data_IF_453997667983
#
_entry.id   IF_453997667983
#
_cell.length_a   1.000
_cell.length_b   1.000
_cell.length_c   1.000
_cell.angle_alpha   90.00
_cell.angle_beta   90.00
_cell.angle_gamma   90.00
#
_symmetry.space_group_name_H-M   'P 1'
#
loop_
_entity.id
_entity.type
_entity.pdbx_description
1 polymer ?
#
# COMPACT_ATOMS: atom_id res chain seq x y z
N UNK A 1 2.09 11.21 8.72
CA UNK A 1 3.57 11.96 8.64
C UNK A 1 3.59 10.39 7.52
N UNK A 2 3.86 9.04 8.79
CA UNK A 2 4.38 8.18 8.56
C UNK A 2 3.40 7.18 7.37
N UNK A 3 2.63 7.36 7.68
CA UNK A 3 1.74 6.60 6.77
C UNK A 3 1.50 7.40 5.24
N UNK A 4 1.58 8.29 5.11
CA UNK A 4 2.05 8.86 4.07
C UNK A 4 3.17 8.74 3.38
N UNK A 5 4.50 8.29 3.96
CA UNK A 5 5.74 8.02 3.35
C UNK A 5 5.75 7.17 2.93
N UNK A 6 4.75 6.05 3.33
CA UNK A 6 4.76 4.40 2.95
C UNK A 6 3.95 4.58 1.70
N UNK A 7 2.78 5.32 1.54
CA UNK A 7 2.14 5.20 0.37
C UNK A 7 3.28 5.62 -0.87
N UNK A 8 3.61 6.64 -0.55
CA UNK A 8 4.69 7.70 -1.22
C UNK A 8 5.49 6.67 -1.86
N UNK A 9 6.81 6.18 -1.17
CA UNK A 9 7.26 5.33 -1.38
C UNK A 9 7.18 3.92 -2.44
N UNK A 10 5.79 3.34 -1.74
CA UNK A 10 5.33 2.29 -2.77
C UNK A 10 4.37 2.87 -3.85
N UNK A 11 4.12 4.15 -4.48
CA UNK A 11 3.62 4.23 -5.50
C UNK A 11 4.67 5.08 -6.08
N UNK A 12 6.09 5.76 -5.97
CA UNK A 12 6.72 5.87 -6.45
C UNK A 12 8.00 4.38 -6.84
N UNK A 13 7.95 3.63 -6.45
CA UNK A 13 8.51 2.01 -6.93
C UNK A 13 7.56 1.77 -7.55
N UNK A 14 6.26 1.29 -7.41
CA UNK A 14 5.34 0.50 -8.48
C UNK A 14 4.49 1.30 -8.90
N UNK A 15 4.23 2.15 -9.44
CA UNK A 15 2.86 3.25 -9.52
C UNK A 15 1.69 2.29 -10.11
N UNK A 16 1.55 0.71 -10.53
CA UNK A 16 0.67 0.05 -10.95
C UNK A 16 -0.28 -0.45 -9.41
N UNK A 17 0.33 -0.35 -8.24
CA UNK A 17 -0.19 -0.48 -7.06
C UNK A 17 -1.43 0.10 -7.25
N UNK A 18 -1.71 1.62 -7.40
CA UNK A 18 -3.01 2.38 -7.18
C UNK A 18 -4.01 1.62 -8.30
N UNK A 19 -3.69 0.81 -9.28
CA UNK A 19 -4.57 0.45 -10.11
C UNK A 19 -4.84 -1.11 -9.18
N UNK A 20 -4.35 -1.81 -8.78
CA UNK A 20 -4.41 -2.92 -7.61
C UNK A 20 -5.06 -2.80 -6.64
N UNK A 21 -4.92 -2.00 -5.87
CA UNK A 21 -6.45 -1.59 -4.98
C UNK A 21 -7.42 -0.51 -5.12
N UNK A 22 -7.36 -0.06 -6.89
CA UNK A 22 -8.63 0.30 -7.48
C UNK A 22 -9.68 -0.90 -7.81
N UNK A 23 -8.81 -2.18 -7.95
CA UNK A 23 -9.43 -2.77 -8.89
C UNK A 23 -9.69 -2.80 -10.65
N UNK A 24 -8.76 -1.82 -10.71
CA UNK A 24 -9.02 -0.95 -12.12
C UNK A 24 -7.60 -2.04 -12.66
N UNK A 25 -8.22 -1.60 -14.66
CA UNK A 25 -6.83 -2.16 -14.94
C UNK A 25 -6.02 -0.94 -15.87
N UNK A 26 -4.97 -0.80 -15.69
CA UNK A 26 -4.01 0.26 -16.22
C UNK A 26 -4.55 0.16 -17.51
N UNK A 27 -4.95 1.51 -18.23
CA UNK A 27 -4.94 1.42 -19.74
C UNK A 27 -3.12 1.94 -20.38
N UNK A 28 -2.67 1.98 -19.74
CA UNK A 28 -1.01 2.50 -19.90
C UNK A 28 -0.49 2.40 -19.29
N UNK A 29 1.24 2.98 -19.53
CA UNK A 29 1.72 2.86 -18.26
C UNK A 29 2.10 4.22 -17.62
N UNK A 30 2.43 4.23 -15.82
CA UNK A 30 2.01 5.71 -15.47
C UNK A 30 3.25 5.58 -14.56
N UNK A 31 3.65 6.81 -14.58
CA UNK A 31 5.02 7.67 -13.93
C UNK A 31 4.08 7.58 -12.64
N UNK A 32 4.29 7.97 -11.48
CA UNK A 32 4.43 8.92 -10.14
C UNK A 32 5.28 9.62 -9.92
N UNK A 33 4.59 10.96 -9.57
CA UNK A 33 5.40 12.31 -9.14
C UNK A 33 4.90 12.78 -8.11
N UNK A 34 5.50 13.69 -7.30
CA UNK A 34 5.86 14.40 -6.24
C UNK A 34 5.17 15.96 -7.00
N UNK A 35 4.10 16.67 -7.07
CA UNK A 35 3.97 17.84 -6.98
C UNK A 35 3.21 18.92 -6.03
N UNK A 36 4.10 19.93 -6.24
CA UNK A 36 3.73 21.17 -5.31
C UNK A 36 2.66 22.02 -5.62
N UNK A 37 1.85 22.29 -5.21
CA UNK A 37 0.94 23.17 -5.99
C UNK A 37 1.19 24.82 -5.49
N UNK A 38 2.11 25.76 -6.42
CA UNK A 38 2.88 26.85 -5.65
C UNK A 38 1.63 27.71 -4.68
N UNK A 39 0.28 27.64 -5.58
CA UNK A 39 -0.29 29.09 -4.28
C UNK A 39 -0.23 28.69 -3.01
N UNK A 40 -0.66 27.09 -3.32
CA UNK A 40 -0.92 26.54 -1.37
C UNK A 40 0.35 26.29 -0.89
N UNK A 41 1.23 26.04 -1.53
CA UNK A 41 2.78 25.48 -0.83
C UNK A 41 2.43 24.07 -0.52
N UNK A 42 0.99 23.52 -1.09
CA UNK A 42 0.59 21.84 -0.48
C UNK A 42 1.03 21.53 -1.77
N UNK A 43 1.51 20.03 -0.88
CA UNK A 43 1.89 18.82 -1.38
C UNK A 43 0.97 18.04 -1.83
N UNK A 44 0.31 17.41 -3.21
CA UNK A 44 -0.49 16.49 -3.44
C UNK A 44 0.33 15.05 -2.95
N UNK A 45 -0.54 14.56 -1.94
CA UNK A 45 -0.02 13.00 -1.71
C UNK A 45 0.54 11.89 -3.04
N UNK A 46 0.06 12.16 -3.95
CA UNK A 46 0.32 11.46 -5.10
C UNK A 46 -0.50 12.53 -6.79
N UNK A 47 0.33 12.27 -7.74
CA UNK A 47 0.33 12.40 -8.95
C UNK A 47 0.64 11.22 -10.00
N UNK A 48 0.22 10.75 -10.75
CA UNK A 48 0.24 9.87 -11.69
C UNK A 48 -0.03 10.44 -13.15
N UNK A 49 1.06 10.19 -14.07
CA UNK A 49 1.14 10.65 -15.40
C UNK A 49 1.37 9.53 -16.30
N UNK A 50 0.30 9.95 -17.51
CA UNK A 50 0.71 8.78 -18.59
C UNK A 50 2.15 9.25 -19.04
N UNK A 51 3.01 7.90 -19.19
CA UNK A 51 4.33 8.29 -19.89
C UNK A 51 4.38 7.71 -21.58
N UNK A 52 2.95 7.02 -22.03
CA UNK A 52 3.30 6.24 -22.99
C UNK A 52 1.90 7.09 -24.10
N UNK A 53 1.89 7.84 -23.75
CA UNK A 53 0.82 8.82 -24.97
C UNK A 53 -0.25 9.68 -23.85
N UNK A 54 -1.49 9.80 -23.92
CA UNK A 54 -2.59 10.47 -23.70
C UNK A 54 -3.58 9.67 -22.65
N UNK A 55 -3.46 10.20 -21.45
CA UNK A 55 -4.53 9.61 -20.47
C UNK A 55 -4.61 10.32 -19.67
N UNK A 56 -5.74 10.03 -18.78
CA UNK A 56 -6.19 11.18 -17.69
C UNK A 56 -5.10 10.90 -16.33
N UNK A 57 -4.92 12.03 -16.27
CA UNK A 57 -3.88 12.52 -15.13
C UNK A 57 -4.68 12.10 -13.79
N UNK A 58 -3.78 11.49 -12.45
CA UNK A 58 -4.00 10.94 -11.66
C UNK A 58 -3.92 11.34 -10.30
N UNK A 59 -4.78 11.95 -9.59
CA UNK A 59 -4.50 13.01 -8.54
C UNK A 59 -4.86 11.94 -7.14
N UNK A 60 -4.13 11.52 -6.10
CA UNK A 60 -4.71 10.92 -5.07
C UNK A 60 -4.05 11.44 -3.79
N UNK A 61 -5.21 11.15 -3.02
CA UNK A 61 -4.98 11.67 -1.49
C UNK A 61 -5.24 10.63 -0.65
N UNK A 62 -4.26 10.30 0.56
CA UNK A 62 -4.35 9.21 1.66
C UNK A 62 -5.13 9.81 2.94
N UNK A 63 -5.96 9.60 2.65
CA UNK A 63 -6.91 10.12 4.48
C UNK A 63 -7.26 9.27 5.38
N UNK A 64 -5.71 9.78 6.40
CA UNK A 64 -6.49 8.75 7.41
C UNK A 64 -6.77 9.55 9.03
N UNK A 65 -7.50 10.65 8.76
CA UNK A 65 -8.15 10.93 9.85
C UNK A 65 -9.44 12.15 9.60
N UNK A 66 -10.08 12.21 10.39
CA UNK A 66 -11.26 13.39 10.39
C UNK A 66 -10.99 14.38 9.58
N UNK A 67 -11.40 14.31 8.21
CA UNK A 67 -11.10 15.91 7.54
C UNK A 67 -12.77 16.08 6.72
N UNK A 68 -13.73 16.90 7.05
CA UNK A 68 -14.79 17.11 6.53
C UNK A 68 -14.46 18.17 5.09
N UNK A 69 -13.17 18.48 4.86
CA UNK A 69 -13.20 19.12 3.93
C UNK A 69 -12.06 18.42 2.59
N UNK A 70 -11.98 17.27 2.60
CA UNK A 70 -11.17 16.69 1.57
C UNK A 70 -11.36 16.57 0.35
N UNK A 71 -12.93 16.21 0.15
CA UNK A 71 -12.73 16.64 -0.93
C UNK A 71 -13.11 17.93 -1.74
N UNK A 72 -13.39 19.02 -1.01
CA UNK A 72 -12.72 20.69 -1.25
C UNK A 72 -11.19 20.87 -1.47
N UNK A 73 -10.99 20.44 -0.90
CA UNK A 73 -9.25 20.06 -0.71
C UNK A 73 -8.43 19.33 -2.12
N UNK A 74 -9.25 18.73 -2.25
CA UNK A 74 -8.71 17.40 -3.61
C UNK A 74 -9.17 18.27 -4.82
N UNK A 75 -10.65 19.09 -4.88
CA UNK A 75 -10.43 19.35 -6.51
C UNK A 75 -9.89 21.06 -6.01
N UNK A 76 -10.07 21.87 -5.06
CA UNK A 76 -9.19 23.07 -5.07
C UNK A 76 -7.76 22.29 -5.92
N UNK A 77 -6.96 21.80 -5.00
CA UNK A 77 -5.77 21.39 -5.71
C UNK A 77 -6.01 20.90 -7.08
N UNK A 78 -6.68 20.33 -7.15
CA UNK A 78 -6.49 19.75 -8.82
C UNK A 78 -6.69 20.71 -9.96
N UNK A 79 -7.55 21.58 -9.69
CA UNK A 79 -8.39 22.59 -10.60
C UNK A 79 -7.32 23.70 -10.55
N UNK A 80 -6.50 24.05 -9.31
CA UNK A 80 -5.36 24.93 -9.57
C UNK A 80 -4.00 24.68 -10.46
N UNK A 81 -4.04 23.31 -9.85
CA UNK A 81 -2.50 23.01 -10.75
C UNK A 81 -3.05 22.67 -12.29
N UNK A 82 -3.92 22.16 -12.74
CA UNK A 82 -4.73 22.80 -13.80
C UNK A 82 -4.78 24.02 -14.70
N UNK A 83 -4.90 25.19 -13.80
CA UNK A 83 -5.25 26.07 -14.07
C UNK A 83 -3.38 26.69 -14.17
N UNK A 84 -2.79 26.72 -13.37
CA UNK A 84 -1.22 27.03 -13.42
C UNK A 84 -0.94 26.49 -14.72
N UNK A 85 -1.36 24.89 -15.10
CA UNK A 85 -0.21 24.28 -15.94
C UNK A 85 -0.71 24.23 -17.60
N UNK A 86 -1.88 24.94 -17.51
CA UNK A 86 -2.92 25.36 -18.55
C UNK A 86 -3.81 23.45 -19.41
N UNK A 87 -3.16 23.11 -18.38
CA UNK A 87 -3.62 21.48 -18.95
C UNK A 87 -5.13 21.29 -19.20
N UNK A 88 -5.56 20.57 -20.45
CA UNK A 88 -6.88 20.47 -20.78
C UNK A 88 -7.15 18.84 -20.63
N UNK A 89 -5.99 18.24 -19.84
CA UNK A 89 -6.54 16.89 -19.81
C UNK A 89 -7.54 16.10 -19.39
N UNK A 90 -8.10 14.89 -19.35
CA UNK A 90 -8.77 14.62 -18.39
C UNK A 90 -8.45 14.19 -16.74
N UNK A 91 -8.90 13.81 -15.65
CA UNK A 91 -8.79 13.80 -14.29
C UNK A 91 -9.42 12.47 -13.71
N UNK A 92 -8.62 11.62 -12.87
CA UNK A 92 -9.22 10.99 -11.99
C UNK A 92 -8.62 11.32 -10.53
N UNK A 93 -9.68 11.92 -9.98
CA UNK A 93 -9.56 12.27 -8.36
C UNK A 93 -9.56 11.15 -7.65
N UNK A 94 -8.94 10.74 -6.59
CA UNK A 94 -8.66 8.92 -6.00
C UNK A 94 -8.64 9.78 -4.58
N UNK A 95 -9.33 9.10 -3.89
CA UNK A 95 -9.02 9.36 -2.10
C UNK A 95 -9.16 8.11 -1.83
N UNK A 96 -8.04 7.47 -1.18
CA UNK A 96 -7.54 6.66 -0.59
C UNK A 96 -7.80 6.53 0.89
N UNK A 97 -9.05 6.14 1.64
CA UNK A 97 -9.39 6.34 2.70
C UNK A 97 -9.06 4.89 3.75
N UNK A 98 -8.04 5.05 4.62
CA UNK A 98 -7.64 4.01 5.19
C UNK A 98 -8.42 3.53 6.49
N UNK A 99 -9.72 4.09 6.85
CA UNK A 99 -10.78 3.54 7.41
C UNK A 99 -11.80 4.14 6.92
N UNK A 100 -12.93 3.61 6.45
CA UNK A 100 -14.14 3.74 6.04
C UNK A 100 -14.63 5.18 6.90
N UNK A 101 -14.08 5.07 8.54
CA UNK A 101 -14.93 6.51 9.41
C UNK A 101 -14.54 7.37 8.45
N UNK A 102 -13.30 7.73 7.54
CA UNK A 102 -12.70 8.92 7.43
C UNK A 102 -13.28 9.89 6.24
N UNK A 103 -13.96 8.71 5.51
CA UNK A 103 -14.85 9.27 4.66
C UNK A 103 -15.89 10.32 5.57
N UNK A 104 -15.86 11.41 5.30
CA UNK A 104 -17.11 12.10 5.48
C UNK A 104 -18.41 12.11 4.62
N UNK A 105 -18.44 11.37 3.48
CA UNK A 105 -19.42 11.31 3.09
C UNK A 105 -20.48 12.80 2.76
N UNK A 106 -19.91 13.63 2.71
CA UNK A 106 -20.53 14.90 2.37
C UNK A 106 -19.87 15.28 0.69
N UNK A 107 -19.60 14.79 0.24
CA UNK A 107 -18.87 15.04 -0.98
C UNK A 107 -20.18 16.27 -2.52
N UNK A 108 -19.40 17.35 -2.60
CA UNK A 108 -20.57 18.26 -2.95
C UNK A 108 -20.80 17.79 -4.42
N UNK A 109 -19.75 17.49 -5.24
CA UNK A 109 -20.54 17.02 -6.23
C UNK A 109 -20.82 15.18 -6.72
N UNK A 110 -21.90 15.38 -7.16
CA UNK A 110 -22.65 14.15 -7.07
C UNK A 110 -22.36 13.22 -8.68
N UNK A 111 -21.70 14.00 -9.60
CA UNK A 111 -21.00 13.43 -10.87
C UNK A 111 -20.07 14.43 -11.59
N UNK A 112 -18.87 13.52 -12.19
CA UNK A 112 -18.44 14.15 -13.12
C UNK A 112 -18.35 14.12 -14.46
N UNK A 113 -18.59 14.43 -15.13
CA UNK A 113 -18.19 14.48 -16.66
C UNK A 113 -17.48 13.50 -17.31
N UNK A 114 -17.80 12.42 -17.85
CA UNK A 114 -16.53 11.54 -18.51
C UNK A 114 -16.15 12.06 -19.66
N UNK A 115 -14.57 11.83 -19.46
CA UNK A 115 -13.89 10.85 -18.32
C UNK A 115 -13.52 11.33 -17.77
N UNK A 116 -13.71 12.18 -16.73
CA UNK A 116 -12.90 12.70 -15.26
C UNK A 116 -14.04 12.30 -14.85
N UNK A 117 -13.54 11.78 -13.62
CA UNK A 117 -13.80 10.66 -12.53
C UNK A 117 -13.33 11.13 -10.86
N UNK A 118 -14.31 10.56 -10.07
CA UNK A 118 -14.22 10.70 -8.46
C UNK A 118 -13.98 9.32 -8.05
N UNK A 119 -13.27 8.50 -7.95
CA UNK A 119 -12.74 7.52 -7.05
C UNK A 119 -12.32 7.07 -5.48
N UNK A 120 -13.35 6.56 -4.96
CA UNK A 120 -13.35 6.75 -3.78
C UNK A 120 -12.48 5.21 -3.17
N UNK A 121 -11.78 4.85 -2.80
CA UNK A 121 -10.79 3.39 -2.14
C UNK A 121 -11.17 3.51 -0.58
N UNK A 122 -11.21 2.05 -0.05
CA UNK A 122 -11.17 1.98 1.17
C UNK A 122 -10.31 1.06 1.33
N UNK A 123 -9.49 1.02 2.23
CA UNK A 123 -8.16 0.18 1.91
C UNK A 123 -8.14 -1.32 2.66
N UNK A 124 -8.74 -1.20 3.64
CA UNK A 124 -9.45 -2.87 4.21
C UNK A 124 -10.52 -3.50 3.01
N UNK A 125 -11.44 -2.76 2.38
CA UNK A 125 -12.07 -3.40 0.96
C UNK A 125 -11.30 -3.79 0.36
N UNK A 126 -10.17 -2.83 0.03
CA UNK A 126 -8.99 -2.99 -1.44
C UNK A 126 -7.94 -4.62 -1.02
N UNK A 127 -7.50 -4.50 0.16
CA UNK A 127 -7.29 -5.43 0.28
C UNK A 127 -7.42 -6.82 0.71
N UNK A 128 -8.87 -6.62 1.47
CA UNK A 128 -9.84 -7.97 0.96
C UNK A 128 -9.74 -8.63 -0.46
N UNK A 129 -10.15 -7.62 -1.33
CA UNK A 129 -10.65 -8.26 -2.56
C UNK A 129 -9.19 -8.33 -3.13
N UNK A 130 -7.71 -8.05 -3.05
CA UNK A 130 -6.69 -8.77 -3.22
C UNK A 130 -6.53 -10.05 -2.76
N UNK A 131 -6.70 -9.97 -1.63
CA UNK A 131 -6.69 -11.26 -0.92
C UNK A 131 -5.39 -11.57 -0.80
N UNK A 132 -5.21 -13.11 -0.98
CA UNK A 132 -4.04 -13.88 -0.65
C UNK A 132 -2.66 -13.82 -1.60
N UNK A 133 -2.95 -12.82 -2.70
CA UNK A 133 -2.45 -12.96 -4.07
C UNK A 133 -1.13 -12.14 -3.75
N UNK A 134 0.47 -12.69 -3.97
CA UNK A 134 1.35 -12.25 -3.48
C UNK A 134 1.72 -10.48 -4.94
N UNK A 135 1.68 -9.56 -3.95
CA UNK A 135 2.24 -8.47 -5.22
C UNK A 135 3.08 -7.26 -4.05
N UNK A 136 3.23 -6.01 -4.79
CA UNK A 136 3.68 -5.47 -4.00
C UNK A 136 3.36 -4.40 -2.65
N UNK A 137 2.02 -4.68 -3.23
CA UNK A 137 0.78 -4.50 -1.79
C UNK A 137 0.74 -5.21 -0.80
N UNK A 138 0.99 -6.17 -0.74
CA UNK A 138 1.53 -7.48 0.26
C UNK A 138 1.86 -6.77 1.40
N UNK A 139 2.89 -5.38 1.46
CA UNK A 139 3.53 -4.15 2.49
C UNK A 139 2.24 -3.50 3.47
N UNK A 140 1.41 -3.44 2.47
CA UNK A 140 0.15 -2.79 3.11
C UNK A 140 -0.51 -3.77 4.40
N UNK A 141 -0.79 -5.28 3.92
CA UNK A 141 -1.53 -6.13 4.93
C UNK A 141 -1.26 -5.61 6.15
N UNK A 142 -0.23 -5.63 6.71
CA UNK A 142 0.05 -4.49 8.26
C UNK A 142 -1.29 -3.83 8.70
N UNK A 143 -1.22 -2.77 7.77
CA UNK A 143 -2.06 -1.61 8.59
C UNK A 143 -3.24 -2.12 8.28
N UNK A 144 -4.12 -3.27 8.21
CA UNK A 144 -5.47 -3.60 8.56
C UNK A 144 -5.81 -4.98 9.20
N UNK A 145 -4.32 -5.61 9.71
CA UNK A 145 -4.20 -6.48 10.44
C UNK A 145 -4.03 -6.17 12.20
N UNK A 146 -5.22 -6.66 12.92
CA UNK A 146 -5.34 -6.54 14.24
C UNK A 146 -5.05 -7.40 15.13
N UNK A 147 -5.03 -8.69 14.62
CA UNK A 147 -4.20 -9.93 16.08
C UNK A 147 -2.86 -9.99 16.17
N UNK A 148 -2.48 -9.09 16.58
CA UNK A 148 -1.37 -8.85 17.03
C UNK A 148 0.16 -10.47 17.69
N UNK A 149 -1.00 -11.18 18.48
CA UNK A 149 -0.39 -12.79 18.68
C UNK A 149 -0.77 -13.36 17.49
N UNK A 150 -0.82 -13.05 16.44
CA UNK A 150 -0.66 -14.21 14.91
C UNK A 150 0.52 -13.44 14.21
N UNK A 151 1.03 -12.07 14.58
CA UNK A 151 2.11 -11.03 13.91
C UNK A 151 3.21 -12.53 13.54
N UNK A 152 3.88 -13.28 14.41
CA UNK A 152 5.15 -13.94 14.08
C UNK A 152 4.43 -14.96 13.01
N UNK A 153 3.55 -15.52 12.84
CA UNK A 153 3.31 -16.15 11.88
C UNK A 153 2.64 -15.67 10.24
N UNK A 154 2.26 -14.22 10.85
CA UNK A 154 1.87 -13.31 9.23
C UNK A 154 3.06 -12.74 8.64
N UNK A 155 3.57 -12.29 9.84
CA UNK A 155 4.96 -11.51 9.42
C UNK A 155 6.13 -11.99 7.81
N UNK A 156 6.64 -13.43 8.68
CA UNK A 156 6.86 -14.55 7.74
C UNK A 156 6.00 -14.99 6.39
N UNK A 157 4.99 -15.08 6.61
CA UNK A 157 3.66 -15.02 5.16
C UNK A 157 4.04 -14.14 4.03
N UNK A 158 4.01 -12.71 4.60
CA UNK A 158 4.02 -11.28 3.92
C UNK A 158 5.83 -11.12 3.46
N UNK A 159 6.62 -11.45 4.27
CA UNK A 159 8.16 -11.83 3.31
C UNK A 159 8.02 -12.55 2.75
N UNK A 160 7.54 -13.90 2.78
CA UNK A 160 8.09 -15.34 1.55
C UNK A 160 6.96 -14.41 0.22
N UNK A 161 5.50 -13.72 -0.03
CA UNK A 161 4.93 -13.10 -0.80
C UNK A 161 5.53 -12.32 -1.35
N UNK A 162 6.19 -11.59 -0.90
CA UNK A 162 7.48 -10.09 -1.68
C UNK A 162 8.83 -10.93 -1.97
N UNK A 163 9.36 -11.86 -1.32
CA UNK A 163 10.71 -12.39 -2.13
C UNK A 163 9.91 -13.41 -3.12
N UNK A 164 8.76 -14.14 -3.73
CA UNK A 164 8.16 -14.77 -4.54
C UNK A 164 7.91 -14.25 -5.70
N UNK A 165 8.28 -12.32 -5.58
CA UNK A 165 7.78 -11.33 -6.95
C UNK A 165 9.34 -11.75 -8.11
N UNK A 166 10.47 -12.28 -6.71
CA UNK A 166 11.51 -12.43 -8.21
C UNK A 166 12.01 -11.38 -8.44
N UNK A 167 11.48 -9.54 -7.75
CA UNK A 167 12.34 -8.72 -7.87
C UNK A 167 14.24 -8.66 -8.18
N UNK A 168 14.48 -7.37 -8.39
CA UNK A 168 15.79 -7.29 -7.88
C UNK A 168 16.37 -7.01 -6.67
N UNK A 169 17.46 -7.24 -6.33
CA UNK A 169 17.22 -7.53 -4.39
C UNK A 169 17.32 -5.56 -3.81
N UNK A 170 17.33 -4.68 -5.07
CA UNK A 170 17.15 -3.46 -4.23
C UNK A 170 15.83 -2.90 -4.10
N UNK A 171 14.94 -3.89 -4.86
CA UNK A 171 13.54 -3.43 -5.18
C UNK A 171 13.05 -4.37 -4.09
N UNK A 172 13.55 -5.66 -3.38
CA UNK A 172 13.07 -6.41 -2.53
C UNK A 172 13.37 -5.33 -1.16
N UNK A 173 14.72 -5.38 -1.37
CA UNK A 173 14.58 -4.63 0.32
C UNK A 173 13.92 -3.34 0.40
N UNK A 174 13.79 -2.79 -0.04
CA UNK A 174 12.58 -1.60 -0.55
C UNK A 174 11.37 -2.04 0.07
N UNK A 175 11.08 -2.80 -0.49
CA UNK A 175 9.57 -3.10 -0.30
C UNK A 175 9.69 -4.35 1.41
N UNK A 176 10.80 -4.50 1.95
CA UNK A 176 10.89 -4.73 3.10
C UNK A 176 10.92 -4.14 3.81
N UNK A 177 11.61 -2.72 3.51
CA UNK A 177 11.43 -1.48 4.40
C UNK A 177 10.27 -1.19 4.60
N UNK A 178 9.69 -0.80 3.14
CA UNK A 178 8.10 -0.46 3.91
C UNK A 178 6.90 -1.69 4.37
N UNK A 179 7.38 -2.75 4.33
CA UNK A 179 6.43 -4.00 4.87
C UNK A 179 7.07 -3.14 6.84
N UNK A 180 8.26 -3.19 7.23
CA UNK A 180 8.31 -2.83 8.71
C UNK A 180 7.57 -1.57 8.91
N UNK A 181 7.96 -0.50 7.82
CA UNK A 181 7.27 0.54 7.81
C UNK A 181 5.85 0.29 8.65
N UNK A 182 5.01 -0.49 7.80
CA UNK A 182 3.76 -0.67 7.95
C UNK A 182 3.34 -1.42 8.94
N UNK A 183 4.16 -2.18 9.34
CA UNK A 183 3.91 -2.79 11.19
C UNK A 183 4.35 -1.29 12.29
N UNK A 184 5.28 -1.34 12.18
CA UNK A 184 5.37 -0.07 13.16
C UNK A 184 4.03 0.55 12.89
N UNK A 185 3.99 1.27 11.79
CA UNK A 185 2.56 2.36 11.84
C UNK A 185 1.31 1.58 12.40
N UNK A 186 1.10 0.45 12.71
CA UNK A 186 0.34 0.06 12.82
C UNK A 186 0.33 -0.84 14.90
N UNK A 187 1.44 -1.24 14.96
CA UNK A 187 1.57 -1.08 16.06
C UNK A 187 2.56 -0.74 16.69
N UNK A 188 2.73 0.73 17.09
CA UNK A 188 3.43 1.48 17.45
C UNK A 188 4.33 1.21 18.92
N UNK A 189 3.91 0.18 19.72
CA UNK A 189 4.71 -0.60 20.67
C UNK A 189 5.57 -1.63 20.68
N UNK A 190 5.80 -1.50 19.39
CA UNK A 190 6.91 -2.53 19.16
C UNK A 190 8.13 -1.93 18.43
N UNK A 191 9.35 -2.90 19.21
CA UNK A 191 10.75 -2.17 18.65
C UNK A 191 10.92 -2.58 17.18
N UNK A 192 12.26 -2.15 16.54
CA UNK A 192 12.27 -2.31 15.62
C UNK A 192 13.22 -3.90 15.54
N UNK A 193 14.12 -4.26 16.74
CA UNK A 193 14.37 -5.54 17.02
C UNK A 193 13.20 -7.00 16.73
N UNK A 194 12.00 -6.63 17.20
CA UNK A 194 10.91 -7.48 17.45
C UNK A 194 10.58 -7.82 16.09
N UNK A 195 10.06 -6.57 15.09
CA UNK A 195 9.92 -6.24 14.06
C UNK A 195 10.96 -7.46 12.93
N UNK A 196 12.43 -6.70 12.75
CA UNK A 196 13.39 -7.30 12.43
C UNK A 196 13.76 -8.69 12.79
N UNK A 197 13.87 -9.81 13.94
CA UNK A 197 13.11 -10.69 14.24
C UNK A 197 12.60 -11.45 13.47
N UNK A 198 10.92 -10.78 13.49
CA UNK A 198 10.03 -11.51 12.93
C UNK A 198 10.31 -12.02 11.22
N UNK A 199 10.93 -10.90 10.25
CA UNK A 199 11.36 -10.92 9.11
C UNK A 199 12.21 -11.27 9.18
N UNK A 200 13.52 -11.88 9.41
CA UNK A 200 14.73 -12.54 8.92
C UNK A 200 14.82 -13.88 10.05
N UNK A 201 13.86 -14.43 10.95
CA UNK A 201 13.73 -15.29 11.47
C UNK A 201 12.65 -16.19 10.59
N UNK A 202 13.34 -17.46 9.81
CA UNK A 202 12.53 -18.67 9.43
C UNK A 202 12.38 -19.07 10.75
N UNK A 203 11.23 -19.22 11.58
CA UNK A 203 10.97 -20.78 12.56
C UNK A 203 11.90 -21.94 12.33
N UNK A 204 12.82 -22.04 13.17
CA UNK A 204 14.06 -23.44 12.42
C UNK A 204 12.72 -24.55 12.25
N UNK A 205 12.19 -24.79 12.84
CA UNK A 205 10.65 -25.77 12.73
C UNK A 205 10.05 -25.96 11.22
N UNK A 206 10.04 -24.92 10.51
CA UNK A 206 9.29 -24.32 9.01
C UNK A 206 10.22 -24.80 8.39
N UNK A 207 11.93 -24.49 8.67
CA UNK A 207 13.50 -24.71 8.10
C UNK A 207 13.49 -26.11 7.07
N UNK A 208 13.93 -26.50 6.41
CA UNK A 208 14.05 -27.95 5.55
C UNK A 208 14.68 -28.64 6.75
N UNK A 209 15.62 -27.71 7.41
CA UNK A 209 16.57 -28.61 8.58
C UNK A 209 15.63 -29.14 9.51
N UNK A 210 14.67 -28.00 9.96
CA UNK A 210 14.41 -28.13 11.39
C UNK A 210 12.76 -29.23 11.22
N UNK A 211 12.07 -29.33 9.33
CA UNK A 211 11.08 -30.40 9.27
C UNK A 211 12.06 -31.34 9.15
N UNK A 212 13.22 -31.99 9.15
CA UNK A 212 14.30 -32.91 9.42
C UNK A 212 14.63 -33.50 10.73
N UNK A 213 14.62 -32.41 11.35
CA UNK A 213 15.19 -32.33 12.72
C UNK A 213 13.72 -32.97 13.47
N UNK A 214 13.06 -32.53 12.97
CA UNK A 214 11.66 -32.66 13.55
C UNK A 214 11.21 -34.52 13.42
N UNK A 215 11.25 -34.26 12.11
CA UNK A 215 11.05 -35.78 11.59
C UNK A 215 11.99 -36.99 12.36
N UNK A 216 13.41 -36.62 12.26
CA UNK A 216 14.12 -37.30 13.34
C UNK A 216 13.74 -37.65 14.46
N UNK A 217 13.47 -36.57 15.19
CA UNK A 217 12.76 -36.79 16.95
C UNK A 217 11.96 -37.42 16.79
N UNK A 218 10.79 -37.14 15.94
CA UNK A 218 9.41 -38.55 15.91
C UNK A 218 10.18 -40.05 15.79
N UNK A 219 10.74 -40.23 14.67
CA UNK A 219 11.50 -41.31 14.30
C UNK A 219 12.22 -42.18 15.22
N UNK A 220 13.35 -41.08 16.43
CA UNK A 220 14.04 -41.71 17.48
C UNK A 220 12.44 -41.92 18.94
N UNK A 221 11.51 -41.12 18.79
CA UNK A 221 10.76 -41.42 20.08
C UNK A 221 9.90 -42.41 19.56
N UNK A 222 9.56 -43.05 18.45
CA UNK A 222 8.98 -44.23 17.91
C UNK A 222 10.32 -45.60 18.00
N UNK A 223 11.23 -45.17 17.97
CA UNK A 223 12.43 -46.15 18.20
C UNK A 223 12.62 -46.82 19.56
N UNK A 224 12.57 -45.66 20.50
CA UNK A 224 12.84 -46.34 21.76
C UNK A 224 11.69 -46.01 22.43
N UNK A 225 10.39 -46.42 22.02
CA UNK A 225 8.94 -46.97 22.60
C UNK A 225 8.46 -45.97 23.74
N UNK A 226 8.29 -44.39 23.67
CA UNK A 226 7.34 -43.56 24.26
C UNK A 226 6.07 -43.61 23.46
#
# INVERSE_FOLDING_TARGET
MKTDSLFYELFKLHPESLFGLAGLKADGKYAFESITVKTTEKRMDGFFRRTDGSGADIFLEVQGYDDTEIYWRLFQEIFTHYAQTGSRKPFAAVILFLDKKYDPKNCPVKKFTSPNRLIRLYLSKCLKAIGDKAGPLTVLKPLIFSDKEKLPQAVPKWKSEIDSLRMSESTEKLLIDLLENAIISRFPKMTFEEIQKMIHYTPIEKTVVGQELIQMGMNEGILNGV
#
